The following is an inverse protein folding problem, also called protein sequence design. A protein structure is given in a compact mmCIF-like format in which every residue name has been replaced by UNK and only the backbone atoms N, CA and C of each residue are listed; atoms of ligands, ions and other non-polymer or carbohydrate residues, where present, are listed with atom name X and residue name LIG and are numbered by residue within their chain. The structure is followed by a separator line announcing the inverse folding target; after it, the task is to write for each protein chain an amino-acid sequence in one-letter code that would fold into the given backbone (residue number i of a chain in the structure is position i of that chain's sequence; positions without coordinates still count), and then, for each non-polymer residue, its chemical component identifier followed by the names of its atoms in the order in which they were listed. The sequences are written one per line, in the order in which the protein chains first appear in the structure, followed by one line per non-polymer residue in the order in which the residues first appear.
data_IF_205718674460
#
_entry.id   IF_205718674460
#
_cell.length_a   1.000
_cell.length_b   1.000
_cell.length_c   1.000
_cell.angle_alpha   90.00
_cell.angle_beta   90.00
_cell.angle_gamma   90.00
#
_symmetry.space_group_name_H-M   'P 1'
#
loop_
_entity.id
_entity.type
_entity.pdbx_description
1 polymer ?
#
# COMPACT_ATOMS: atom_id res chain seq x y z
N UNK A 1 -38.75 -9.22 -33.95
CA UNK A 1 -38.54 -9.74 -32.67
C UNK A 1 -37.69 -10.92 -32.85
N UNK A 2 -36.58 -10.81 -32.70
CA UNK A 2 -35.49 -11.72 -32.77
C UNK A 2 -34.61 -11.54 -31.29
N UNK A 3 -34.32 -12.10 -30.39
CA UNK A 3 -33.28 -11.62 -29.44
C UNK A 3 -31.71 -12.24 -29.19
N UNK A 4 -31.08 -11.38 -29.19
CA UNK A 4 -29.74 -11.36 -29.15
C UNK A 4 -29.41 -12.32 -27.75
N UNK A 5 -28.67 -13.96 -27.78
CA UNK A 5 -28.03 -14.48 -27.00
C UNK A 5 -26.65 -13.67 -26.12
N UNK A 6 -26.91 -13.66 -24.82
CA UNK A 6 -26.07 -13.27 -24.25
C UNK A 6 -24.33 -13.96 -23.79
N UNK A 7 -23.08 -13.43 -24.14
CA UNK A 7 -22.03 -13.73 -24.10
C UNK A 7 -22.26 -15.12 -22.84
N UNK A 8 -20.98 -16.13 -22.69
CA UNK A 8 -20.52 -16.84 -21.79
C UNK A 8 -20.02 -16.38 -21.00
N UNK A 9 -20.18 -16.15 -19.38
CA UNK A 9 -19.34 -16.15 -19.06
C UNK A 9 -18.14 -16.85 -18.19
N UNK A 10 -16.91 -16.66 -18.64
CA UNK A 10 -15.96 -17.77 -18.63
C UNK A 10 -14.73 -17.38 -17.01
N UNK A 11 -15.25 -17.47 -15.62
CA UNK A 11 -14.57 -17.31 -14.62
C UNK A 11 -13.74 -18.39 -15.12
N UNK A 12 -12.10 -18.33 -14.48
CA UNK A 12 -10.93 -19.35 -14.60
C UNK A 12 -11.15 -20.20 -13.64
N UNK A 13 -10.98 -21.53 -13.56
CA UNK A 13 -11.45 -22.46 -12.90
C UNK A 13 -10.23 -22.54 -11.49
N UNK A 14 -10.94 -21.57 -10.36
CA UNK A 14 -10.28 -22.04 -8.85
C UNK A 14 -10.11 -23.50 -8.42
N UNK A 15 -8.99 -23.97 -8.20
CA UNK A 15 -9.17 -24.82 -6.80
C UNK A 15 -7.61 -25.23 -6.64
N UNK A 16 -7.95 -24.77 -5.28
CA UNK A 16 -6.79 -24.61 -4.26
C UNK A 16 -6.89 -25.95 -3.09
N UNK A 17 -5.89 -26.27 -3.33
CA UNK A 17 -5.85 -28.11 -2.30
C UNK A 17 -5.90 -27.26 -0.92
N UNK A 18 -6.58 -27.98 -0.09
CA UNK A 18 -6.90 -27.83 1.47
C UNK A 18 -5.42 -27.53 2.33
N UNK A 19 -5.20 -27.09 3.29
CA UNK A 19 -3.89 -26.59 4.20
C UNK A 19 -3.88 -27.64 5.24
N UNK A 20 -2.70 -28.61 5.00
CA UNK A 20 -2.41 -29.61 6.41
C UNK A 20 -1.99 -28.90 7.45
N UNK A 21 -2.84 -29.47 8.55
CA UNK A 21 -2.26 -28.60 10.01
C UNK A 21 -1.38 -29.17 10.72
N UNK A 22 -0.17 -28.54 10.97
CA UNK A 22 1.09 -29.53 11.94
C UNK A 22 0.95 -29.01 13.09
N UNK A 23 0.55 -29.59 14.00
CA UNK A 23 0.54 -29.35 15.66
C UNK A 23 2.02 -28.98 15.72
N UNK A 24 1.95 -28.17 17.17
CA UNK A 24 3.16 -27.55 17.67
C UNK A 24 3.09 -27.82 18.99
N UNK A 25 4.24 -28.65 19.72
CA UNK A 25 4.27 -28.68 21.15
C UNK A 25 4.63 -28.18 21.74
N UNK A 26 3.84 -27.74 23.33
CA UNK A 26 4.16 -26.97 24.03
C UNK A 26 5.26 -27.23 24.90
N UNK A 27 6.39 -27.04 25.37
CA UNK A 27 7.45 -26.34 26.47
C UNK A 27 7.15 -25.53 27.39
N UNK A 28 7.26 -25.44 28.52
CA UNK A 28 6.72 -24.83 29.63
C UNK A 28 7.86 -24.30 30.04
N UNK A 29 7.59 -22.72 30.28
CA UNK A 29 8.46 -21.65 31.26
C UNK A 29 8.07 -22.07 32.61
N UNK A 30 9.04 -21.83 33.84
CA UNK A 30 9.02 -21.00 35.31
C UNK A 30 9.38 -20.08 35.25
N UNK A 31 8.79 -19.21 36.14
CA UNK A 31 9.24 -17.90 36.72
C UNK A 31 10.46 -17.47 37.55
N UNK A 32 10.99 -16.54 37.04
CA UNK A 32 12.25 -16.14 38.18
C UNK A 32 12.04 -14.65 38.91
N UNK A 33 12.19 -14.50 40.43
CA UNK A 33 11.50 -13.61 40.90
C UNK A 33 13.12 -12.68 40.54
N UNK A 34 12.85 -11.27 40.68
CA UNK A 34 13.76 -10.18 41.40
C UNK A 34 13.79 -9.21 40.56
N UNK A 35 13.64 -7.83 41.75
CA UNK A 35 13.22 -6.73 41.85
C UNK A 35 14.44 -5.89 42.90
N UNK A 36 15.23 -5.24 42.89
CA UNK A 36 14.76 -3.68 43.50
C UNK A 36 15.37 -2.59 43.12
N UNK A 37 15.19 -1.51 43.18
CA UNK A 37 15.90 -0.18 43.38
C UNK A 37 16.43 0.37 42.40
N UNK A 38 15.21 1.87 42.62
CA UNK A 38 15.83 3.14 41.96
C UNK A 38 16.99 4.16 42.50
N UNK A 39 17.33 4.99 41.34
CA UNK A 39 17.06 6.30 42.07
C UNK A 39 16.57 6.86 40.36
N UNK A 40 15.44 8.05 40.82
CA UNK A 40 15.34 8.88 40.01
C UNK A 40 16.24 10.28 39.23
N UNK A 41 16.38 10.54 38.03
CA UNK A 41 17.12 12.21 37.53
C UNK A 41 16.39 12.59 36.61
N UNK A 42 16.29 13.90 36.62
CA UNK A 42 16.31 14.87 35.55
C UNK A 42 15.13 15.16 35.09
N UNK A 43 14.35 16.07 35.08
CA UNK A 43 13.56 16.55 34.42
C UNK A 43 14.72 17.66 33.33
N UNK A 44 14.74 17.36 31.80
CA UNK A 44 14.81 18.04 30.95
C UNK A 44 13.64 18.53 30.06
N UNK A 45 12.93 19.57 30.41
CA UNK A 45 12.48 20.16 29.40
C UNK A 45 12.46 21.34 28.45
N UNK A 46 12.65 20.57 27.02
CA UNK A 46 13.03 21.15 25.67
C UNK A 46 12.45 21.11 25.07
N UNK A 47 11.43 22.55 25.10
CA UNK A 47 10.61 23.07 24.26
C UNK A 47 8.74 22.70 24.12
N UNK A 48 8.40 23.73 24.48
CA UNK A 48 6.66 23.22 23.96
C UNK A 48 6.57 24.32 22.48
N UNK A 49 7.65 24.23 21.52
CA UNK A 49 7.64 25.05 20.42
C UNK A 49 8.57 24.46 19.08
N UNK A 50 7.39 22.70 19.23
CA UNK A 50 7.80 22.15 17.82
C UNK A 50 6.73 21.55 16.94
N UNK A 51 5.94 22.70 17.15
CA UNK A 51 4.54 22.64 16.29
C UNK A 51 4.57 24.10 15.23
N UNK A 52 5.33 23.90 14.34
CA UNK A 52 4.95 24.24 12.56
C UNK A 52 5.69 23.21 11.84
N UNK A 53 6.74 22.39 12.30
CA UNK A 53 7.67 22.33 11.43
C UNK A 53 7.28 21.16 10.15
N UNK A 54 6.36 19.94 10.33
CA UNK A 54 6.37 18.79 9.63
C UNK A 54 4.62 18.63 9.16
N UNK A 55 3.91 19.56 8.48
CA UNK A 55 2.97 19.59 7.60
C UNK A 55 3.49 19.57 5.91
N UNK A 56 4.76 20.32 6.07
CA UNK A 56 5.33 20.56 4.75
C UNK A 56 6.21 19.62 4.17
N UNK A 57 6.59 18.92 5.36
CA UNK A 57 7.58 17.76 4.93
C UNK A 57 7.27 16.59 4.27
N UNK A 58 8.03 16.39 3.37
CA UNK A 58 7.77 15.06 2.50
C UNK A 58 8.87 14.19 2.98
N UNK A 59 8.68 12.79 2.42
CA UNK A 59 9.36 11.49 2.29
C UNK A 59 9.62 10.96 1.11
N UNK A 60 10.73 10.58 0.80
CA UNK A 60 10.75 9.75 -0.56
C UNK A 60 10.38 7.51 0.21
N UNK A 61 9.47 7.58 -0.52
CA UNK A 61 8.63 5.87 -0.55
C UNK A 61 9.30 5.20 -1.63
N UNK A 62 9.83 3.57 -1.43
CA UNK A 62 9.92 3.35 -2.82
C UNK A 62 8.84 1.90 -2.20
N UNK A 63 7.99 1.77 -3.26
CA UNK A 63 7.41 0.80 -3.15
C UNK A 63 7.94 -0.83 -4.26
N UNK A 64 7.67 -1.51 -3.10
CA UNK A 64 8.55 -3.26 -4.25
C UNK A 64 7.18 -3.79 -4.27
N UNK A 65 6.58 -4.37 -5.34
CA UNK A 65 5.23 -5.79 -5.47
C UNK A 65 6.84 -6.69 -5.14
N UNK A 66 6.33 -7.68 -4.12
CA UNK A 66 7.12 -8.70 -3.78
C UNK A 66 7.18 -9.95 -4.66
N UNK A 67 8.10 -10.97 -4.39
CA UNK A 67 7.50 -12.38 -5.69
C UNK A 67 7.24 -11.84 -6.77
N UNK A 68 7.87 -11.01 -7.34
CA UNK A 68 8.20 -10.38 -9.01
C UNK A 68 9.68 -10.38 -9.05
N UNK A 69 9.69 -11.04 -10.59
CA UNK A 69 11.12 -11.26 -11.01
C UNK A 69 11.25 -10.65 -12.65
N UNK A 70 11.81 -9.69 -13.00
CA UNK A 70 12.77 -8.96 -12.26
C UNK A 70 11.18 -8.24 -11.08
N UNK A 71 12.25 -7.54 -10.35
CA UNK A 71 11.31 -6.60 -9.02
C UNK A 71 10.22 -5.53 -9.31
N UNK A 72 8.87 -5.85 -9.69
CA UNK A 72 8.03 -4.79 -10.25
C UNK A 72 8.33 -3.48 -9.26
N UNK A 73 8.55 -2.43 -9.56
CA UNK A 73 8.75 -0.97 -8.50
C UNK A 73 8.65 0.06 -8.67
N UNK A 74 7.77 1.57 -7.42
CA UNK A 74 7.06 2.59 -7.95
C UNK A 74 8.21 3.44 -7.05
N UNK A 75 8.61 4.63 -7.03
CA UNK A 75 9.29 5.46 -6.37
C UNK A 75 8.33 6.61 -6.19
N UNK A 76 8.02 7.45 -5.30
CA UNK A 76 7.27 8.73 -4.77
C UNK A 76 7.72 9.35 -3.60
N UNK A 77 7.49 10.84 -4.53
CA UNK A 77 7.60 11.57 -2.64
C UNK A 77 6.50 11.76 -2.55
N UNK A 78 5.90 11.94 -1.01
CA UNK A 78 5.07 11.70 -0.17
C UNK A 78 5.13 12.65 0.58
N UNK A 79 3.72 13.66 0.82
CA UNK A 79 4.11 14.44 2.15
C UNK A 79 3.70 13.67 3.48
N UNK A 80 4.47 14.01 4.45
CA UNK A 80 4.47 13.37 5.61
C UNK A 80 3.18 13.42 6.85
N UNK A 81 2.92 14.49 6.16
CA UNK A 81 1.28 14.62 6.66
C UNK A 81 0.01 14.02 6.59
N UNK A 82 0.34 12.98 5.14
CA UNK A 82 -0.82 12.36 4.77
C UNK A 82 -1.16 11.02 6.21
N UNK A 83 -2.60 10.84 5.52
CA UNK A 83 -2.89 9.74 6.58
C UNK A 83 -2.37 8.10 5.79
N UNK A 84 -2.73 6.87 6.83
CA UNK A 84 -2.40 5.64 5.89
C UNK A 84 -3.52 5.72 4.95
N UNK A 85 -4.75 5.82 4.81
CA UNK A 85 -5.65 5.72 3.88
C UNK A 85 -5.15 6.06 2.69
N UNK A 86 -4.39 7.43 2.45
CA UNK A 86 -4.11 8.52 2.26
C UNK A 86 -3.05 7.62 0.66
N UNK A 87 -2.21 6.96 1.77
CA UNK A 87 -0.69 6.57 1.33
C UNK A 87 -1.36 5.15 0.46
N UNK A 88 -2.12 4.56 1.14
CA UNK A 88 -3.23 3.37 0.02
C UNK A 88 -3.42 4.06 -1.08
N UNK A 89 -4.36 4.81 -1.59
CA UNK A 89 -4.32 6.03 -2.16
C UNK A 89 -3.46 6.09 -3.18
N UNK A 90 -2.15 6.21 -2.75
CA UNK A 90 -1.21 6.43 -3.41
C UNK A 90 -0.55 4.80 -4.19
N UNK A 91 0.16 4.25 -3.57
CA UNK A 91 -0.28 2.91 -3.99
C UNK A 91 -0.95 2.39 -4.99
N UNK A 92 -2.38 2.43 -4.64
CA UNK A 92 -2.86 1.80 -6.18
C UNK A 92 -2.96 2.95 -7.10
N UNK A 93 -2.71 4.17 -6.95
CA UNK A 93 -2.51 4.88 -8.03
C UNK A 93 -1.27 4.56 -8.85
N UNK A 94 -0.05 4.31 -8.23
CA UNK A 94 1.02 4.40 -8.79
C UNK A 94 1.38 2.96 -9.68
N UNK A 95 0.18 1.96 -8.80
CA UNK A 95 0.37 0.07 -9.87
C UNK A 95 -0.56 0.51 -10.79
N UNK A 96 -2.04 1.05 -11.20
CA UNK A 96 -2.65 1.42 -12.01
C UNK A 96 -4.09 0.75 -11.13
N UNK A 97 -4.39 0.11 -10.09
CA UNK A 97 -5.02 -0.68 -9.62
C UNK A 97 -6.50 0.25 -9.10
N UNK A 98 -7.58 -0.56 -8.62
CA UNK A 98 -8.90 0.33 -9.02
C UNK A 98 -9.53 0.43 -7.21
N UNK A 99 -8.76 -0.36 -6.41
CA UNK A 99 -9.27 0.01 -4.95
C UNK A 99 -10.66 -0.85 -4.85
N UNK A 100 -11.08 -1.79 -5.30
CA UNK A 100 -11.97 -2.69 -5.35
C UNK A 100 -11.36 -3.84 -4.16
N UNK A 101 -10.71 -4.20 -3.51
CA UNK A 101 -10.60 -5.13 -2.31
C UNK A 101 -10.01 -4.57 -1.37
N UNK A 102 -9.92 -5.88 -0.04
CA UNK A 102 -9.30 -5.32 1.24
C UNK A 102 -8.07 -5.33 1.03
N UNK A 103 -7.54 -4.62 2.04
CA UNK A 103 -5.88 -4.31 2.29
C UNK A 103 -5.92 -4.04 3.66
N UNK A 104 -4.07 -3.70 3.76
CA UNK A 104 -3.72 -3.59 5.20
C UNK A 104 -2.34 -3.11 5.06
N UNK A 105 -1.94 -2.36 5.82
CA UNK A 105 -0.14 -2.28 6.36
C UNK A 105 -0.19 -2.92 7.63
N UNK A 106 1.14 -3.85 7.42
CA UNK A 106 1.11 -4.12 8.82
C UNK A 106 3.14 -3.58 9.39
N UNK A 107 2.88 -2.58 10.25
CA UNK A 107 4.25 -1.74 11.02
C UNK A 107 4.06 -2.06 12.32
N UNK A 108 5.62 -2.57 12.32
CA UNK A 108 5.97 -3.13 13.98
C UNK A 108 4.89 -4.32 14.31
N UNK A 109 4.60 -5.19 13.65
CA UNK A 109 3.36 -5.90 13.91
C UNK A 109 1.95 -5.42 14.54
N UNK A 110 1.80 -4.38 14.58
CA UNK A 110 0.58 -3.43 14.27
C UNK A 110 0.04 -3.86 12.58
N UNK A 111 -1.76 -4.00 13.03
CA UNK A 111 -2.26 -3.77 11.55
C UNK A 111 -3.33 -2.91 11.33
N UNK A 112 -3.17 -2.00 10.07
CA UNK A 112 -3.29 -1.15 10.01
C UNK A 112 -4.60 -0.85 8.58
N UNK A 113 -5.87 -0.22 8.63
CA UNK A 113 -7.04 -0.54 7.37
C UNK A 113 -7.49 0.09 7.28
N UNK A 114 -8.99 -0.40 6.51
CA UNK A 114 -10.38 0.48 6.33
C UNK A 114 -10.79 -0.08 7.89
N UNK A 115 -11.74 0.53 8.60
CA UNK A 115 -12.69 0.34 9.84
C UNK A 115 -13.43 -1.05 9.39
N UNK A 116 -13.24 -1.85 10.06
CA UNK A 116 -14.10 -3.05 9.94
C UNK A 116 -15.05 -3.76 11.18
N UNK A 117 -16.13 -4.33 11.01
CA UNK A 117 -17.05 -4.21 12.32
C UNK A 117 -16.15 -5.43 13.17
N UNK A 118 -16.38 -5.40 14.62
CA UNK A 118 -15.29 -5.88 15.45
C UNK A 118 -15.46 -7.34 15.59
N UNK A 119 -16.64 -8.15 15.11
CA UNK A 119 -16.82 -9.26 15.26
C UNK A 119 -16.03 -10.50 14.53
N UNK A 120 -15.64 -9.95 13.17
CA UNK A 120 -14.46 -10.21 11.93
C UNK A 120 -13.43 -11.03 12.56
N UNK A 121 -12.56 -10.34 13.17
CA UNK A 121 -10.84 -10.81 13.58
C UNK A 121 -10.54 -10.72 15.17
N UNK A 122 -9.62 -11.57 15.17
CA UNK A 122 -9.19 -11.54 16.88
C UNK A 122 -7.91 -10.93 17.13
N UNK A 123 -7.69 -9.94 15.84
CA UNK A 123 -6.96 -9.44 16.14
C UNK A 123 -6.55 -7.68 16.24
N UNK A 124 -6.88 -6.85 16.65
CA UNK A 124 -7.27 -5.41 16.43
C UNK A 124 -6.39 -4.44 15.35
N UNK A 125 -7.75 -4.34 14.43
CA UNK A 125 -6.72 -3.46 13.41
C UNK A 125 -7.11 -1.60 13.81
N UNK A 126 -6.44 -1.06 13.37
CA UNK A 126 -6.51 0.59 13.97
C UNK A 126 -6.72 1.28 12.59
N UNK A 127 -7.70 2.30 12.28
CA UNK A 127 -8.18 3.26 11.49
C UNK A 127 -6.84 3.52 10.95
N UNK A 128 -6.62 3.84 9.29
CA UNK A 128 -5.63 4.00 8.78
C UNK A 128 -6.01 5.60 8.44
N UNK A 129 -7.14 5.65 8.48
CA UNK A 129 -8.06 7.24 8.54
C UNK A 129 -6.94 7.86 9.92
N UNK A 130 -7.00 7.44 10.66
CA UNK A 130 -6.66 8.14 12.33
C UNK A 130 -5.33 8.48 12.17
N UNK A 131 -4.69 7.52 11.41
CA UNK A 131 -2.70 7.95 11.76
C UNK A 131 -2.38 8.30 10.17
N UNK A 132 -1.26 9.09 10.24
CA UNK A 132 -0.86 9.73 9.40
C UNK A 132 0.75 9.18 9.28
N UNK A 133 1.12 9.40 8.31
CA UNK A 133 2.65 8.59 7.95
C UNK A 133 3.55 9.17 8.60
N UNK A 134 3.59 10.41 9.10
CA UNK A 134 4.98 11.09 9.80
C UNK A 134 4.38 10.09 11.66
N UNK A 135 3.88 9.87 11.97
CA UNK A 135 3.18 9.20 13.30
C UNK A 135 3.93 7.79 13.51
N UNK A 136 4.21 7.41 12.23
CA UNK A 136 4.85 6.07 11.90
C UNK A 136 6.57 5.84 11.75
N UNK A 137 7.07 7.55 11.44
CA UNK A 137 8.61 7.31 10.86
C UNK A 137 9.47 7.09 11.78
N UNK A 138 10.87 6.62 11.33
CA UNK A 138 11.95 5.82 11.92
C UNK A 138 12.82 7.03 11.38
N UNK A 139 13.59 8.02 12.23
CA UNK A 139 14.60 8.20 11.95
C UNK A 139 15.69 8.12 10.54
N UNK A 140 15.50 7.16 10.33
CA UNK A 140 16.56 6.62 9.04
C UNK A 140 15.82 6.02 8.42
N UNK A 141 14.87 5.09 8.57
CA UNK A 141 14.36 4.53 7.33
C UNK A 141 12.96 3.84 7.92
N UNK A 142 11.66 4.00 7.57
CA UNK A 142 10.59 3.13 7.86
C UNK A 142 10.37 1.78 7.49
N UNK A 143 9.97 0.73 7.63
CA UNK A 143 10.06 -0.53 6.54
C UNK A 143 8.02 -0.66 6.99
N UNK A 144 7.23 -0.35 5.66
CA UNK A 144 6.06 -1.00 5.83
C UNK A 144 5.77 -2.11 5.11
N UNK A 145 5.08 -2.83 5.75
CA UNK A 145 4.34 -4.42 4.72
C UNK A 145 2.78 -3.81 4.65
N UNK A 146 2.48 -4.00 2.91
CA UNK A 146 1.51 -3.85 2.34
C UNK A 146 0.93 -4.50 1.68
N UNK A 147 -0.55 -5.17 2.43
CA UNK A 147 -1.31 -6.00 1.52
C UNK A 147 -2.48 -5.78 0.65
N UNK A 148 -2.37 -6.08 -0.63
CA UNK A 148 -3.73 -5.89 -1.13
C UNK A 148 -4.21 -7.35 -1.82
N UNK A 149 -5.36 -6.88 -1.94
CA UNK A 149 -6.51 -8.19 -2.12
C UNK A 149 -6.12 -9.41 -1.17
N UNK A 150 -6.88 -9.64 -0.18
CA UNK A 150 -6.18 -10.52 0.26
C UNK A 150 -7.24 -12.52 -0.35
N UNK A 151 -7.27 -12.74 -1.24
CA UNK A 151 -7.44 -13.94 -2.68
C UNK A 151 -6.44 -13.33 -3.03
N UNK A 152 -5.82 -12.86 -4.23
CA UNK A 152 -4.55 -12.57 -4.60
C UNK A 152 -3.39 -12.45 -4.40
N UNK A 153 -3.78 -11.67 -2.73
CA UNK A 153 -2.55 -11.43 -2.11
C UNK A 153 -1.38 -10.88 -2.46
N UNK A 154 -1.50 -9.24 -2.81
CA UNK A 154 -0.79 -8.65 -3.54
C UNK A 154 0.32 -8.02 -2.03
N UNK A 155 1.52 -8.74 -1.84
CA UNK A 155 2.26 -8.87 -0.94
C UNK A 155 3.21 -7.40 -1.41
N UNK A 156 3.53 -6.28 -0.62
CA UNK A 156 4.34 -5.14 -1.01
C UNK A 156 5.21 -4.58 0.48
N UNK A 157 6.63 -4.08 -0.29
CA UNK A 157 7.30 -3.93 0.30
C UNK A 157 7.22 -2.28 0.47
N UNK A 158 6.99 -1.47 1.11
CA UNK A 158 7.80 0.07 1.61
C UNK A 158 8.50 0.67 2.22
N UNK A 159 9.58 0.77 1.59
CA UNK A 159 10.57 1.43 2.29
C UNK A 159 10.81 3.75 1.94
N UNK A 160 10.33 3.72 3.26
CA UNK A 160 10.58 5.52 3.07
C UNK A 160 11.78 5.72 3.66
N UNK A 161 12.15 6.61 3.14
CA UNK A 161 13.65 7.57 3.51
C UNK A 161 13.26 9.15 2.81
N UNK A 162 14.84 9.64 3.15
CA UNK A 162 14.85 11.29 2.72
C UNK A 162 13.39 11.81 3.37
N UNK A 163 13.49 12.07 4.42
CA UNK A 163 12.82 12.86 5.38
C UNK A 163 13.13 14.18 5.03
N UNK A 164 12.69 15.54 3.98
CA UNK A 164 13.05 16.64 3.89
C UNK A 164 11.62 17.70 3.63
N UNK A 165 12.04 18.86 3.72
CA UNK A 165 10.87 19.82 3.46
C UNK A 165 10.79 19.97 1.99
N UNK A 166 9.51 19.77 1.65
CA UNK A 166 8.75 20.15 -0.09
C UNK A 166 9.38 21.26 -0.33
N UNK A 167 9.21 21.19 -1.75
CA UNK A 167 9.18 22.60 -2.42
C UNK A 167 8.22 23.16 -2.76
N UNK A 168 7.97 24.74 -2.36
CA UNK A 168 7.13 25.41 -2.00
C UNK A 168 6.08 25.63 -3.68
N UNK A 169 7.17 25.24 -4.99
CA UNK A 169 6.41 24.98 -6.25
C UNK A 169 6.13 23.89 -6.76
N UNK A 170 6.10 22.69 -5.88
CA UNK A 170 5.97 21.01 -6.60
C UNK A 170 4.58 20.35 -5.23
N UNK A 171 3.85 20.39 -6.44
CA UNK A 171 2.60 19.69 -5.64
C UNK A 171 3.34 18.29 -5.24
N UNK A 172 2.56 17.40 -4.38
CA UNK A 172 2.68 16.17 -3.63
C UNK A 172 1.35 15.37 -2.83
N UNK A 173 1.27 13.99 -3.35
CA UNK A 173 2.53 13.75 -3.90
C UNK A 173 2.70 13.19 -5.35
N UNK A 174 4.14 13.02 -5.72
CA UNK A 174 4.51 12.47 -7.01
C UNK A 174 5.49 12.05 -7.26
N UNK A 175 5.05 10.73 -8.59
CA UNK A 175 6.14 10.01 -9.20
C UNK A 175 7.43 10.46 -9.26
N UNK A 176 8.05 9.67 -9.39
CA UNK A 176 10.12 9.83 -9.56
C UNK A 176 10.09 8.63 -10.21
N UNK A 177 9.76 7.41 -10.21
CA UNK A 177 10.32 6.39 -11.32
C UNK A 177 9.93 5.22 -10.90
N UNK A 178 9.77 3.95 -11.81
CA UNK A 178 10.12 2.72 -11.63
C UNK A 178 10.41 1.74 -12.64
N UNK A 179 10.17 0.58 -12.25
CA UNK A 179 10.43 -0.72 -13.06
C UNK A 179 9.17 -1.25 -12.98
N UNK A 180 9.11 -1.86 -14.49
CA UNK A 180 7.86 -3.37 -15.15
C UNK A 180 6.42 -2.95 -14.84
N UNK A 181 5.77 -3.24 -15.89
CA UNK A 181 4.30 -2.98 -15.26
C UNK A 181 3.76 -3.66 -13.91
N UNK A 182 2.87 -3.16 -13.38
CA UNK A 182 2.29 -3.82 -12.30
C UNK A 182 0.82 -5.23 -13.03
N UNK A 183 0.99 -6.03 -12.46
CA UNK A 183 -0.26 -7.41 -12.86
C UNK A 183 -1.70 -6.75 -13.28
N UNK A 184 -2.28 -7.03 -14.17
CA UNK A 184 -3.23 -6.39 -13.77
C UNK A 184 -4.30 -6.66 -13.20
N UNK A 185 -5.64 -6.17 -12.70
CA UNK A 185 -5.86 -6.58 -11.10
C UNK A 185 -6.84 -8.03 -11.65
N UNK A 186 -7.05 -8.76 -10.39
CA UNK A 186 -7.84 -9.90 -10.97
C UNK A 186 -7.20 -11.24 -11.42
N UNK A 187 -6.10 -10.91 -11.70
CA UNK A 187 -5.02 -11.89 -12.94
C UNK A 187 -4.60 -13.27 -11.88
N UNK A 188 -5.73 -13.60 -10.65
CA UNK A 188 -5.12 -14.64 -10.11
C UNK A 188 -3.74 -14.79 -9.51
N UNK A 189 -3.49 -13.45 -8.71
CA UNK A 189 -2.40 -12.88 -8.12
C UNK A 189 -1.22 -13.34 -8.73
N UNK A 190 0.37 -13.50 -7.98
CA UNK A 190 1.88 -13.70 -8.57
C UNK A 190 1.74 -15.05 -9.57
N UNK A 191 1.31 -16.29 -8.82
CA UNK A 191 1.36 -17.58 -9.93
C UNK A 191 0.24 -17.07 -11.10
N UNK A 192 -0.71 -16.28 -11.52
CA UNK A 192 -1.88 -16.10 -12.26
C UNK A 192 -1.28 -14.98 -13.85
N UNK A 193 -1.02 -14.10 -13.10
CA UNK A 193 0.09 -13.01 -13.82
C UNK A 193 1.44 -13.72 -14.21
N UNK A 194 2.24 -14.64 -14.25
CA UNK A 194 3.14 -15.60 -14.72
C UNK A 194 2.67 -16.35 -15.30
N UNK A 195 1.44 -17.07 -14.74
CA UNK A 195 0.92 -18.25 -15.62
C UNK A 195 0.46 -17.40 -17.44
N UNK A 196 -0.42 -16.24 -16.97
CA UNK A 196 -0.30 -15.74 -18.56
C UNK A 196 0.71 -15.15 -19.20
N UNK A 197 1.47 -14.44 -18.37
CA UNK A 197 2.62 -13.77 -18.87
C UNK A 197 3.60 -16.03 -20.17
N UNK A 198 3.46 -16.78 -19.19
CA UNK A 198 3.90 -17.87 -19.92
C UNK A 198 3.29 -18.58 -20.97
N UNK A 199 1.71 -18.25 -21.17
CA UNK A 199 0.73 -18.57 -22.20
C UNK A 199 0.76 -17.84 -23.23
N UNK A 200 0.92 -16.32 -23.24
CA UNK A 200 1.43 -15.29 -24.06
C UNK A 200 2.29 -15.88 -24.39
N UNK A 201 3.73 -16.06 -24.47
CA UNK A 201 4.80 -16.18 -24.76
C UNK A 201 4.83 -17.77 -26.10
N UNK A 202 4.23 -18.49 -25.59
CA UNK A 202 4.30 -19.63 -26.34
C UNK A 202 3.01 -19.94 -27.26
N UNK A 203 2.75 -19.76 -28.46
CA UNK A 203 1.89 -19.73 -29.43
C UNK A 203 1.21 -21.32 -29.25
N UNK A 204 1.71 -22.33 -28.68
CA UNK A 204 1.41 -23.34 -28.69
C UNK A 204 0.71 -23.79 -27.18
N UNK A 205 0.53 -22.91 -26.53
CA UNK A 205 0.15 -22.78 -25.12
C UNK A 205 -1.77 -23.19 -25.04
N UNK A 206 -2.30 -24.24 -24.30
CA UNK A 206 -3.63 -24.35 -24.60
C UNK A 206 -4.38 -23.04 -24.34
N UNK A 207 -3.95 -22.28 -23.39
CA UNK A 207 -4.33 -20.96 -23.01
C UNK A 207 -4.05 -19.76 -23.92
N UNK A 208 -2.91 -20.06 -25.24
CA UNK A 208 -2.47 -18.67 -25.66
C UNK A 208 -3.92 -17.60 -25.93
N UNK A 209 -4.51 -18.17 -26.71
CA UNK A 209 -5.95 -17.30 -27.24
C UNK A 209 -6.31 -16.21 -26.06
N UNK A 210 -7.19 -17.17 -25.18
CA UNK A 210 -8.07 -16.52 -24.19
C UNK A 210 -6.73 -15.34 -23.24
N UNK A 211 -4.94 -16.14 -23.16
CA UNK A 211 -4.44 -15.27 -22.75
C UNK A 211 -3.98 -13.89 -22.90
N UNK A 212 -4.12 -13.63 -24.42
CA UNK A 212 -3.98 -12.47 -25.13
C UNK A 212 -5.22 -11.75 -25.15
N UNK A 213 -6.48 -12.31 -25.28
CA UNK A 213 -7.11 -11.11 -25.08
C UNK A 213 -7.64 -10.52 -23.82
N UNK A 214 -7.33 -11.80 -22.93
CA UNK A 214 -7.41 -11.16 -21.24
C UNK A 214 -6.56 -9.96 -20.89
N UNK A 215 -5.20 -10.15 -21.41
CA UNK A 215 -3.79 -9.21 -21.54
C UNK A 215 -4.24 -8.07 -22.78
N UNK A 216 -5.04 -7.93 -23.42
CA UNK A 216 -4.97 -6.87 -25.25
C UNK A 216 -4.03 -6.10 -24.41
N UNK A 217 -3.08 -5.41 -25.54
CA UNK A 217 -2.27 -4.63 -25.27
C UNK A 217 -1.14 -4.40 -23.86
N UNK A 218 -1.02 -5.09 -23.09
CA UNK A 218 -0.26 -5.73 -21.80
C UNK A 218 1.22 -5.74 -21.84
N UNK A 219 2.17 -4.68 -21.96
CA UNK A 219 3.61 -5.26 -22.17
C UNK A 219 4.25 -5.06 -20.43
N UNK A 220 4.58 -5.77 -19.58
CA UNK A 220 5.51 -6.19 -18.56
C UNK A 220 6.75 -5.35 -18.57
N UNK A 221 7.18 -4.75 -19.80
CA UNK A 221 7.82 -3.86 -19.02
C UNK A 221 7.90 -2.21 -19.63
N UNK A 222 6.91 -1.84 -20.01
CA UNK A 222 6.32 -0.35 -20.27
C UNK A 222 4.94 -0.13 -19.13
N UNK A 223 5.79 1.02 -18.59
CA UNK A 223 4.73 1.98 -17.55
C UNK A 223 4.37 3.05 -18.42
N UNK A 224 3.37 2.96 -18.38
CA UNK A 224 2.43 3.91 -18.48
C UNK A 224 2.38 5.13 -17.53
N UNK A 225 3.24 6.35 -17.59
CA UNK A 225 3.70 7.42 -16.92
C UNK A 225 2.19 8.53 -16.71
N UNK A 226 1.68 8.52 -17.36
CA UNK A 226 0.56 9.70 -17.64
C UNK A 226 -0.40 9.57 -16.85
N UNK A 227 -1.02 8.32 -16.80
CA UNK A 227 -2.22 8.11 -16.01
C UNK A 227 -1.61 7.97 -14.49
N UNK A 228 -0.64 7.52 -13.93
CA UNK A 228 0.08 7.60 -12.77
C UNK A 228 0.12 9.26 -12.26
N UNK A 229 0.92 10.17 -12.91
CA UNK A 229 1.16 11.30 -12.92
C UNK A 229 -0.34 11.77 -12.85
N UNK A 230 -1.45 11.54 -13.56
CA UNK A 230 -2.86 12.37 -13.27
C UNK A 230 -3.87 11.96 -12.16
N UNK A 231 -3.13 10.76 -11.84
CA UNK A 231 -4.08 10.14 -10.54
C UNK A 231 -2.89 10.60 -9.36
N UNK A 232 -2.22 10.76 -8.83
CA UNK A 232 -1.10 11.71 -8.37
C UNK A 232 -1.53 12.95 -8.05
N UNK A 233 -1.82 13.50 -9.14
CA UNK A 233 -2.21 14.93 -9.26
C UNK A 233 -3.65 15.20 -8.49
N UNK A 234 -4.39 14.53 -8.49
CA UNK A 234 -5.58 14.35 -8.17
C UNK A 234 -5.56 14.42 -6.57
N UNK A 235 -4.71 13.22 -6.54
CA UNK A 235 -4.59 13.32 -4.59
C UNK A 235 -4.08 14.81 -4.35
N UNK A 236 -2.87 14.86 -4.71
CA UNK A 236 -2.47 16.73 -4.45
C UNK A 236 -3.19 17.60 -4.14
N UNK A 237 -4.00 17.37 -5.53
CA UNK A 237 -5.04 18.64 -5.39
C UNK A 237 -6.09 18.75 -4.44
N UNK A 238 -6.88 17.28 -4.09
CA UNK A 238 -7.54 17.39 -3.16
C UNK A 238 -6.85 17.40 -1.52
N UNK A 239 -5.97 16.97 -1.61
CA UNK A 239 -5.01 17.36 -0.17
C UNK A 239 -5.33 18.78 -0.16
N UNK A 240 -4.30 19.72 -1.16
CA UNK A 240 -4.05 21.48 -1.14
C UNK A 240 -5.41 21.94 -0.92
N UNK A 241 -6.73 21.91 -1.65
CA UNK A 241 -8.08 22.15 -1.10
C UNK A 241 -8.23 21.80 0.44
N UNK A 242 -7.83 20.78 0.76
CA UNK A 242 -8.42 20.10 2.20
C UNK A 242 -7.72 21.12 3.18
N UNK A 243 -6.10 21.82 2.58
CA UNK A 243 -5.27 22.41 3.81
C UNK A 243 -5.94 23.93 3.85
N UNK A 244 -6.45 24.26 2.64
CA UNK A 244 -6.67 25.95 2.27
C UNK A 244 -8.10 26.02 2.88
N UNK A 245 -9.16 25.32 3.16
CA UNK A 245 -10.16 25.13 4.11
C UNK A 245 -9.82 24.65 5.32
N UNK A 246 -8.85 24.32 5.80
CA UNK A 246 -8.69 24.14 7.13
C UNK A 246 -7.98 25.27 7.80
N UNK A 247 -7.37 25.95 6.85
CA UNK A 247 -6.56 27.53 7.13
C UNK A 247 -7.54 28.47 7.34
N UNK A 248 -8.50 28.69 6.47
CA UNK A 248 -9.68 29.35 6.73
C UNK A 248 -10.44 29.42 7.79
N UNK A 249 -10.82 28.31 8.35
CA UNK A 249 -11.82 27.82 9.16
C UNK A 249 -10.63 28.57 10.44
N UNK A 250 -9.40 28.36 10.63
CA UNK A 250 -9.04 28.54 11.71
C UNK A 250 -8.56 30.12 12.03
N UNK A 251 -8.46 31.23 11.11
CA UNK A 251 -8.55 32.48 10.65
C UNK A 251 -10.22 32.92 10.73
N UNK A 252 -11.43 32.01 11.63
CA UNK A 252 -12.19 32.49 11.22
C UNK A 252 -13.13 32.16 12.49
N UNK A 253 -12.16 31.85 13.64
CA UNK A 253 -12.41 31.12 15.21
C UNK A 253 -11.52 31.75 16.23
N UNK A 254 -10.38 32.93 15.59
CA UNK A 254 -9.58 33.23 16.41
C UNK A 254 -9.77 35.16 16.20
#
# INVERSE_FOLDING_TARGET
MAASEPAANHSWPHSSPPLSTRKLSSTKFRPGTGNPGVPNSGMSSTSKHAAPESINQIATIRIELRHTNPVIWRKVDVPTSVTLKVLHDIVQAVMGWFDYHLWEFTIDKRRYGPPMDDDWESTPRIEATKVRLRDILKPRKTNIDYLYDFGDSWEHRLTVTDIRQGKPAISYPRYIGGIGNAPPEDCGGIPGFYGTLDAIADPNHPNHADAKEWFDEYDPNVIDVLPIKSALSRIANQRNAAKVRLAKKSNQTG
#
